data_IF_388271173489
#
_entry.id   IF_388271173489
#
_cell.length_a   1.000
_cell.length_b   1.000
_cell.length_c   1.000
_cell.angle_alpha   90.00
_cell.angle_beta   90.00
_cell.angle_gamma   90.00
#
_symmetry.space_group_name_H-M   'P 1'
#
loop_
_entity.id
_entity.type
_entity.pdbx_description
1 polymer ?
#
# COMPACT_ATOMS: atom_id res chain seq x y z
N UNK A 1 -20.68 -23.22 42.20
CA UNK A 1 -20.60 -21.68 42.24
C UNK A 1 -19.24 -21.05 42.05
N UNK A 2 -18.34 -21.68 42.70
CA UNK A 2 -17.05 -21.02 42.14
C UNK A 2 -16.41 -21.69 40.88
N UNK A 3 -16.51 -22.71 40.33
CA UNK A 3 -16.29 -23.64 39.25
C UNK A 3 -16.74 -22.59 38.30
N UNK A 4 -18.27 -22.48 38.06
CA UNK A 4 -18.75 -21.40 36.95
C UNK A 4 -18.43 -20.27 37.07
N UNK A 5 -17.68 -19.59 37.65
CA UNK A 5 -16.94 -18.05 38.26
C UNK A 5 -16.12 -18.16 37.27
N UNK A 6 -15.33 -19.06 37.78
CA UNK A 6 -13.61 -19.65 36.96
C UNK A 6 -14.11 -19.54 35.59
N UNK A 7 -14.57 -20.59 34.94
CA UNK A 7 -15.40 -20.24 33.33
C UNK A 7 -15.40 -19.26 32.65
N UNK A 8 -16.45 -18.31 33.73
CA UNK A 8 -16.64 -17.14 33.56
C UNK A 8 -15.93 -16.14 33.11
N UNK A 9 -14.64 -16.36 34.04
CA UNK A 9 -14.03 -15.22 34.17
C UNK A 9 -12.64 -15.93 32.95
N UNK A 10 -12.55 -17.45 32.58
CA UNK A 10 -11.63 -17.62 31.54
C UNK A 10 -12.67 -17.00 30.03
N UNK A 11 -13.40 -17.67 29.92
CA UNK A 11 -14.27 -16.72 28.75
C UNK A 11 -14.04 -15.21 28.19
N UNK A 12 -14.01 -14.20 29.76
CA UNK A 12 -14.08 -12.68 29.68
C UNK A 12 -12.92 -12.39 29.26
N UNK A 13 -11.33 -13.25 30.42
CA UNK A 13 -9.89 -13.25 29.92
C UNK A 13 -9.81 -13.44 28.11
N UNK A 14 -10.22 -14.68 27.62
CA UNK A 14 -10.03 -14.92 25.74
C UNK A 14 -11.35 -14.26 25.16
N UNK A 15 -12.03 -13.56 25.48
CA UNK A 15 -12.44 -12.57 24.29
C UNK A 15 -11.68 -11.34 24.49
N UNK A 16 -11.40 -10.70 25.61
CA UNK A 16 -10.81 -9.67 25.89
C UNK A 16 -9.16 -9.61 24.83
N UNK A 17 -8.63 -10.54 24.80
CA UNK A 17 -7.24 -10.80 24.07
C UNK A 17 -7.74 -11.60 22.52
N UNK A 18 -8.70 -12.01 22.43
CA UNK A 18 -9.40 -12.16 21.10
C UNK A 18 -9.44 -10.48 19.88
N UNK A 19 -10.40 -9.71 21.10
CA UNK A 19 -11.00 -8.42 20.86
C UNK A 19 -9.58 -7.59 19.93
N UNK A 20 -8.73 -7.41 21.31
CA UNK A 20 -7.24 -6.49 21.10
C UNK A 20 -6.49 -7.05 20.30
N UNK A 21 -6.65 -8.24 19.31
CA UNK A 21 -5.63 -8.59 18.03
C UNK A 21 -6.76 -8.09 16.68
N UNK A 22 -7.68 -7.83 16.96
CA UNK A 22 -8.11 -6.89 15.62
C UNK A 22 -7.56 -5.87 15.37
N UNK A 23 -6.56 -5.64 14.89
CA UNK A 23 -5.91 -4.15 13.92
C UNK A 23 -6.81 -4.62 12.75
N UNK A 24 -7.58 -3.19 13.05
CA UNK A 24 -8.59 -2.70 11.66
C UNK A 24 -7.48 -1.43 10.80
N UNK A 25 -6.95 -1.99 9.60
CA UNK A 25 -5.85 -1.66 8.73
C UNK A 25 -7.17 -0.74 7.90
N UNK A 26 -7.10 0.62 8.28
CA UNK A 26 -8.24 1.35 7.26
C UNK A 26 -7.24 2.16 6.12
N UNK A 27 -6.81 1.31 5.32
CA UNK A 27 -6.55 2.07 3.80
C UNK A 27 -7.89 2.49 2.98
N UNK A 28 -7.64 3.78 2.71
CA UNK A 28 -8.37 4.41 1.44
C UNK A 28 -7.50 5.01 0.23
N UNK A 29 -8.20 4.80 -0.56
CA UNK A 29 -8.30 5.55 -1.81
C UNK A 29 -8.85 7.14 -1.84
N UNK A 30 -8.40 8.14 -2.25
CA UNK A 30 -9.08 9.58 -2.17
C UNK A 30 -8.38 9.74 -3.91
N UNK A 31 -9.71 10.28 -4.49
CA UNK A 31 -9.78 10.48 -5.58
C UNK A 31 -8.94 11.98 -5.72
N UNK A 32 -8.13 12.02 -6.31
CA UNK A 32 -7.58 13.38 -6.78
C UNK A 32 -7.55 14.00 -8.34
N UNK A 33 -7.75 14.79 -8.73
CA UNK A 33 -7.70 15.59 -10.04
C UNK A 33 -6.20 15.91 -10.70
N UNK A 34 -5.88 15.38 -11.52
CA UNK A 34 -4.12 16.06 -12.18
C UNK A 34 -3.06 15.56 -11.43
N UNK A 35 -3.33 14.48 -10.66
CA UNK A 35 -2.32 13.96 -9.26
C UNK A 35 -0.86 13.54 -9.96
N UNK A 36 -1.38 12.87 -10.77
CA UNK A 36 -0.45 12.25 -11.95
C UNK A 36 0.41 12.91 -13.21
N UNK A 37 1.23 13.40 -13.48
CA UNK A 37 1.92 14.17 -14.23
C UNK A 37 2.69 13.14 -15.30
N UNK A 38 2.68 12.74 -16.59
CA UNK A 38 3.94 12.02 -17.59
C UNK A 38 4.81 13.14 -18.12
N UNK A 39 5.88 13.23 -17.52
CA UNK A 39 6.91 14.26 -18.17
C UNK A 39 7.52 13.71 -19.07
N UNK A 40 7.83 12.92 -19.75
CA UNK A 40 8.39 11.83 -20.63
C UNK A 40 8.02 10.95 -21.47
N UNK A 41 7.60 10.18 -22.48
CA UNK A 41 8.28 10.68 -24.07
C UNK A 41 7.32 12.62 -24.10
N UNK A 42 7.36 13.14 -24.54
CA UNK A 42 6.35 14.44 -24.84
C UNK A 42 5.44 13.73 -26.00
N UNK A 43 5.27 12.74 -26.42
CA UNK A 43 4.05 12.28 -27.15
C UNK A 43 3.18 11.73 -26.08
N UNK A 44 3.87 11.39 -25.00
CA UNK A 44 3.00 10.91 -23.88
C UNK A 44 2.56 12.06 -22.34
N UNK A 45 3.50 13.34 -22.67
CA UNK A 45 2.99 13.87 -22.11
C UNK A 45 1.60 14.90 -21.49
N UNK A 46 0.96 14.67 -20.46
CA UNK A 46 -0.18 14.81 -19.82
C UNK A 46 0.07 14.71 -18.75
N UNK A 47 -1.42 15.66 -17.90
CA UNK A 47 -1.75 15.11 -16.42
C UNK A 47 -3.05 14.15 -16.46
N UNK A 48 -3.03 13.27 -15.31
CA UNK A 48 -3.99 12.48 -15.04
C UNK A 48 -4.60 12.00 -13.70
N UNK A 49 -6.21 11.87 -13.59
CA UNK A 49 -6.89 11.88 -12.35
C UNK A 49 -6.11 10.41 -11.41
N UNK A 50 -6.03 10.50 -10.37
CA UNK A 50 -5.71 8.98 -9.84
C UNK A 50 -6.32 9.39 -8.16
N UNK A 51 -6.31 8.23 -7.68
CA UNK A 51 -6.82 7.78 -6.52
C UNK A 51 -5.60 7.94 -5.53
N UNK A 52 -5.21 8.18 -4.62
CA UNK A 52 -4.21 8.33 -3.74
C UNK A 52 -3.97 7.56 -2.17
N UNK A 53 -3.94 6.53 -1.74
CA UNK A 53 -4.21 5.90 -0.69
C UNK A 53 -3.45 6.98 0.29
N UNK A 54 -4.32 6.97 1.38
CA UNK A 54 -3.69 8.10 2.54
C UNK A 54 -2.78 7.25 3.11
N UNK A 55 -2.00 6.53 2.59
CA UNK A 55 -0.92 5.51 3.31
C UNK A 55 0.37 5.72 2.45
N UNK A 56 1.89 5.70 3.24
CA UNK A 56 2.83 5.49 2.85
C UNK A 56 3.81 6.76 2.15
N UNK A 57 2.88 7.78 2.00
CA UNK A 57 2.74 9.18 2.24
C UNK A 57 3.54 9.94 3.78
N UNK A 58 3.83 11.02 3.46
CA UNK A 58 4.19 12.15 4.70
C UNK A 58 2.70 13.01 4.80
N UNK A 59 2.85 13.44 6.11
CA UNK A 59 1.85 13.89 6.87
C UNK A 59 1.69 15.46 6.24
N UNK A 60 2.65 16.17 5.22
CA UNK A 60 2.89 17.01 4.57
C UNK A 60 3.00 17.10 2.89
N UNK A 61 2.50 18.39 2.10
CA UNK A 61 2.32 18.59 0.59
C UNK A 61 3.65 17.92 0.00
N UNK A 62 3.67 17.76 -1.17
CA UNK A 62 5.07 17.38 -1.71
C UNK A 62 4.46 16.05 -3.35
N UNK A 63 6.05 16.17 -3.84
CA UNK A 63 5.68 15.45 -4.87
C UNK A 63 6.93 14.68 -5.62
N UNK A 64 7.18 13.09 -5.90
CA UNK A 64 7.70 12.80 -5.91
C UNK A 64 7.69 12.30 -8.08
N UNK A 65 9.18 12.21 -8.27
CA UNK A 65 9.75 12.28 -9.86
C UNK A 65 10.68 10.77 -10.00
N UNK A 66 9.85 10.45 -10.83
CA UNK A 66 10.12 8.81 -10.86
C UNK A 66 10.66 8.27 -12.16
N UNK A 67 10.95 7.33 -12.48
CA UNK A 67 10.83 6.40 -14.16
C UNK A 67 9.38 4.96 -13.67
N UNK A 68 8.56 5.19 -14.33
CA UNK A 68 7.86 4.14 -15.03
C UNK A 68 8.47 2.77 -15.18
N UNK A 69 8.18 1.98 -14.96
CA UNK A 69 8.40 0.58 -15.00
C UNK A 69 7.41 -0.49 -14.96
N UNK A 70 7.38 -1.08 -15.94
CA UNK A 70 6.21 -2.56 -15.90
C UNK A 70 7.43 -3.63 -15.79
N UNK A 71 6.87 -4.32 -14.79
CA UNK A 71 7.64 -5.93 -14.05
C UNK A 71 7.55 -6.73 -15.49
N UNK A 72 8.38 -8.06 -15.90
CA UNK A 72 8.08 -8.67 -16.79
C UNK A 72 7.42 -10.13 -16.30
N UNK A 73 7.57 -10.33 -15.02
CA UNK A 73 6.52 -11.45 -14.03
C UNK A 73 6.29 -10.38 -13.08
N UNK A 74 4.64 -11.23 -12.40
CA UNK A 74 4.60 -10.82 -11.41
C UNK A 74 3.73 -9.45 -11.39
N UNK A 75 3.09 -8.99 -12.53
CA UNK A 75 2.45 -7.57 -13.02
C UNK A 75 1.42 -7.14 -12.50
N UNK A 76 0.52 -8.14 -11.85
CA UNK A 76 -0.68 -8.27 -10.57
C UNK A 76 -0.10 -7.82 -9.36
N UNK A 77 1.33 -8.35 -8.74
CA UNK A 77 1.47 -7.89 -7.61
C UNK A 77 1.36 -8.73 -6.13
N UNK A 78 0.94 -9.80 -6.79
CA UNK A 78 -0.45 -11.28 -5.75
C UNK A 78 1.04 -11.95 -5.14
N UNK A 79 1.96 -11.40 -5.67
CA UNK A 79 3.61 -12.65 -5.08
C UNK A 79 4.42 -11.54 -4.86
N UNK A 80 5.62 -12.70 -4.31
CA UNK A 80 6.98 -12.01 -4.06
C UNK A 80 7.45 -11.67 -5.05
N UNK A 81 8.22 -10.35 -5.49
CA UNK A 81 9.18 -10.53 -6.86
C UNK A 81 10.30 -11.36 -6.25
N UNK A 82 11.02 -11.92 -6.86
CA UNK A 82 12.45 -12.65 -6.72
C UNK A 82 14.14 -12.27 -6.45
N UNK A 83 14.83 -12.04 -6.16
CA UNK A 83 16.29 -11.51 -5.70
C UNK A 83 15.96 -10.34 -4.56
N UNK A 84 17.27 -10.06 -4.41
CA UNK A 84 17.59 -9.21 -3.12
C UNK A 84 17.43 -7.78 -4.20
N UNK A 85 15.81 -6.83 -3.65
CA UNK A 85 15.79 -5.69 -4.05
C UNK A 85 15.78 -5.73 -5.10
N UNK A 86 14.35 -6.00 -6.21
CA UNK A 86 14.73 -6.27 -7.80
C UNK A 86 14.40 -5.04 -8.18
N UNK A 87 13.25 -4.04 -7.74
CA UNK A 87 13.31 -2.60 -8.68
C UNK A 87 14.15 -1.69 -8.14
N UNK A 88 15.02 -1.69 -6.84
CA UNK A 88 16.02 -0.85 -6.80
C UNK A 88 17.07 0.35 -7.62
N UNK A 89 16.42 1.21 -8.09
CA UNK A 89 16.94 1.95 -9.10
C UNK A 89 18.37 2.02 -8.74
N UNK A 90 18.93 2.31 -9.75
CA UNK A 90 20.66 2.49 -10.02
C UNK A 90 20.66 4.19 -10.18
N UNK A 91 19.92 4.66 -10.68
CA UNK A 91 19.92 5.78 -11.42
C UNK A 91 19.27 6.98 -9.54
N UNK A 92 19.51 8.00 -9.44
CA UNK A 92 19.28 9.10 -8.41
C UNK A 92 17.51 9.28 -8.43
N UNK A 93 17.09 8.97 -9.59
CA UNK A 93 15.19 8.94 -9.57
C UNK A 93 14.83 7.19 -9.09
N UNK A 94 13.49 7.42 -8.47
CA UNK A 94 13.06 6.29 -7.79
C UNK A 94 12.48 5.47 -8.90
N UNK A 95 12.10 4.25 -9.29
CA UNK A 95 11.45 3.37 -9.64
C UNK A 95 9.95 3.53 -9.23
N UNK A 96 9.11 3.85 -10.67
CA UNK A 96 7.61 3.58 -9.89
C UNK A 96 7.07 2.39 -10.53
N UNK A 97 6.68 1.20 -10.00
CA UNK A 97 6.45 0.66 -10.71
C UNK A 97 4.90 0.23 -10.98
N UNK A 98 4.68 -0.61 -12.31
CA UNK A 98 3.20 -0.23 -12.73
C UNK A 98 2.67 -1.43 -12.56
N UNK A 99 1.60 -1.33 -12.06
CA UNK A 99 1.01 -3.07 -11.82
C UNK A 99 -0.52 -3.22 -12.44
N UNK A 100 -0.48 -3.93 -12.81
CA UNK A 100 -2.15 -4.50 -13.30
C UNK A 100 -3.07 -4.61 -12.06
N UNK A 101 -4.60 -4.06 -12.07
CA UNK A 101 -5.14 -4.60 -11.09
C UNK A 101 -5.89 -6.15 -11.57
N UNK A 102 -5.66 -6.98 -10.62
CA UNK A 102 -6.41 -8.19 -10.32
C UNK A 102 -6.19 -9.35 -10.84
#
# INVERSE_FOLDING_TARGET
MAVFKQFVSLFLVSALLITSSISCVYGRFVVEKSSISVLSPLSLRSKHDSAIGNFGIPDYGGFMVGSAMYPDKGASGCQAFDGDKPFRSKSPRPTILLLDRG
#
